data_IF_705033242605
#
_entry.id   IF_705033242605
#
_cell.length_a   1.000
_cell.length_b   1.000
_cell.length_c   1.000
_cell.angle_alpha   90.00
_cell.angle_beta   90.00
_cell.angle_gamma   90.00
#
_symmetry.space_group_name_H-M   'P 1'
#
loop_
_entity.id
_entity.type
_entity.pdbx_description
1 polymer ?
#
# COMPACT_ATOMS: atom_id res chain seq x y z
N UNK A 1 70.27 -10.30 -35.55
CA UNK A 1 69.97 -8.64 -35.39
C UNK A 1 68.34 -8.76 -35.87
N UNK A 2 67.77 -8.64 -35.31
CA UNK A 2 66.17 -8.69 -35.62
C UNK A 2 64.96 -8.32 -34.51
N UNK A 3 65.03 -8.01 -33.50
CA UNK A 3 64.20 -8.22 -32.27
C UNK A 3 63.50 -6.32 -32.36
N UNK A 4 64.99 -5.37 -32.74
CA UNK A 4 64.31 -4.11 -32.52
C UNK A 4 63.36 -4.01 -34.17
N UNK A 5 63.75 -4.96 -35.34
CA UNK A 5 62.67 -4.35 -36.57
C UNK A 5 61.76 -4.40 -36.00
N UNK A 6 61.00 -5.60 -35.57
CA UNK A 6 59.32 -5.90 -35.00
C UNK A 6 58.61 -4.89 -34.07
N UNK A 7 59.60 -4.32 -33.22
CA UNK A 7 58.79 -3.13 -32.39
C UNK A 7 58.71 -2.38 -33.29
N UNK A 8 59.41 -1.70 -34.49
CA UNK A 8 59.02 -0.49 -35.25
C UNK A 8 57.68 -0.74 -36.10
N UNK A 9 57.50 -1.60 -36.40
CA UNK A 9 56.21 -2.52 -37.38
C UNK A 9 55.11 -2.66 -36.30
N UNK A 10 54.78 -2.73 -35.03
CA UNK A 10 53.73 -2.91 -34.13
C UNK A 10 53.22 -1.85 -33.81
N UNK A 11 53.74 -0.55 -34.10
CA UNK A 11 52.93 0.74 -33.47
C UNK A 11 53.35 1.16 -31.73
N UNK A 12 54.00 0.55 -31.08
CA UNK A 12 54.51 0.35 -30.10
C UNK A 12 55.66 1.17 -29.17
N UNK A 13 56.17 1.96 -30.01
CA UNK A 13 57.62 2.69 -29.45
C UNK A 13 57.13 4.00 -29.19
N UNK A 14 55.96 4.87 -29.75
CA UNK A 14 56.02 5.86 -29.01
C UNK A 14 54.36 6.22 -29.13
N UNK A 15 53.48 6.21 -27.54
CA UNK A 15 52.55 6.91 -27.86
C UNK A 15 51.50 8.06 -28.71
N UNK A 16 50.97 8.73 -29.04
CA UNK A 16 50.64 9.94 -29.93
C UNK A 16 50.58 10.59 -29.06
N UNK A 17 51.06 12.04 -29.45
CA UNK A 17 50.86 12.94 -28.80
C UNK A 17 49.43 13.68 -28.21
N UNK A 18 48.67 13.21 -28.73
CA UNK A 18 47.26 13.15 -27.53
C UNK A 18 46.83 11.74 -26.85
N UNK A 19 48.08 11.26 -26.59
CA UNK A 19 47.06 9.63 -25.93
C UNK A 19 47.35 10.45 -24.49
N UNK A 20 48.02 10.70 -23.70
CA UNK A 20 47.59 11.21 -22.18
C UNK A 20 45.82 12.32 -22.42
N UNK A 21 45.81 13.00 -23.58
CA UNK A 21 44.66 13.73 -23.14
C UNK A 21 43.27 12.81 -23.47
N UNK A 22 43.76 12.00 -24.50
CA UNK A 22 42.70 10.73 -24.44
C UNK A 22 42.40 10.19 -23.65
N UNK A 23 43.68 9.37 -22.68
CA UNK A 23 43.42 8.62 -21.29
C UNK A 23 42.77 9.74 -20.49
N UNK A 24 43.11 10.54 -20.23
CA UNK A 24 42.23 11.61 -19.56
C UNK A 24 40.89 11.78 -19.64
N UNK A 25 40.59 12.15 -21.06
CA UNK A 25 39.44 12.09 -21.18
C UNK A 25 38.42 10.67 -21.04
N UNK A 26 39.27 9.76 -20.71
CA UNK A 26 37.90 8.25 -21.25
C UNK A 26 38.40 8.01 -19.10
N UNK A 27 39.48 8.56 -18.87
CA UNK A 27 39.10 8.62 -17.11
C UNK A 27 38.18 9.54 -16.58
N UNK A 28 38.23 10.79 -17.07
CA UNK A 28 37.00 11.49 -16.49
C UNK A 28 35.12 10.80 -16.95
N UNK A 29 35.24 10.42 -18.11
CA UNK A 29 34.26 9.90 -18.60
C UNK A 29 33.97 8.44 -17.84
N UNK A 30 34.61 7.45 -17.11
CA UNK A 30 34.65 6.21 -16.26
C UNK A 30 33.92 6.98 -15.22
N UNK A 31 34.99 8.08 -14.50
CA UNK A 31 33.84 8.64 -13.40
C UNK A 31 32.77 8.98 -13.72
N UNK A 32 32.57 9.51 -14.83
CA UNK A 32 30.74 9.82 -14.38
C UNK A 32 30.18 8.88 -14.66
N UNK A 33 30.46 8.36 -15.52
CA UNK A 33 29.59 6.54 -15.89
C UNK A 33 29.55 5.96 -14.75
N UNK A 34 30.47 5.85 -13.78
CA UNK A 34 30.44 5.18 -11.74
C UNK A 34 29.48 6.09 -11.29
N UNK A 35 29.58 7.32 -11.13
CA UNK A 35 28.19 7.95 -10.78
C UNK A 35 27.07 7.86 -10.59
N UNK A 36 26.96 7.27 -12.14
CA UNK A 36 25.80 7.75 -12.80
C UNK A 36 25.15 5.86 -12.37
N UNK A 37 25.59 5.29 -12.32
CA UNK A 37 25.70 3.73 -12.19
C UNK A 37 25.43 3.34 -10.48
N UNK A 38 25.92 4.93 -9.70
CA UNK A 38 25.77 4.62 -8.02
C UNK A 38 24.29 5.63 -8.14
N UNK A 39 23.96 6.32 -9.16
CA UNK A 39 22.57 7.00 -8.59
C UNK A 39 21.17 5.72 -9.09
N UNK A 40 21.98 5.05 -10.22
CA UNK A 40 20.75 3.92 -11.05
C UNK A 40 20.85 2.64 -10.08
N UNK A 41 21.80 2.22 -8.96
CA UNK A 41 21.50 1.24 -7.88
C UNK A 41 21.32 1.69 -7.10
N UNK A 42 21.42 2.81 -6.48
CA UNK A 42 20.74 3.27 -5.05
C UNK A 42 19.53 3.06 -5.75
N UNK A 43 18.81 3.81 -6.90
CA UNK A 43 17.79 3.85 -6.67
C UNK A 43 16.69 2.58 -7.33
N UNK A 44 17.13 1.42 -7.95
CA UNK A 44 17.06 0.33 -7.67
C UNK A 44 16.85 -0.64 -6.52
N UNK A 45 17.78 -0.54 -5.80
CA UNK A 45 17.30 -1.17 -4.31
C UNK A 45 16.47 -0.53 -3.37
N UNK A 46 16.43 0.93 -3.56
CA UNK A 46 15.48 1.22 -2.55
C UNK A 46 14.30 1.38 -3.15
N UNK A 47 13.74 1.16 -4.99
CA UNK A 47 12.58 0.51 -5.32
C UNK A 47 12.36 -0.63 -5.33
N UNK A 48 13.29 -1.74 -5.35
CA UNK A 48 13.06 -3.16 -4.97
C UNK A 48 12.31 -3.30 -3.63
N UNK A 49 12.75 -2.52 -2.04
CA UNK A 49 12.15 -2.68 -1.27
C UNK A 49 10.92 -2.08 -1.24
N UNK A 50 10.41 -1.32 -1.90
CA UNK A 50 9.50 -0.56 -2.12
C UNK A 50 7.95 -1.48 -2.61
N UNK A 51 8.82 -1.95 -3.19
CA UNK A 51 7.67 -3.14 -4.15
C UNK A 51 7.17 -3.99 -3.62
N UNK A 52 8.04 -4.91 -2.31
CA UNK A 52 7.78 -5.82 -1.49
C UNK A 52 6.75 -5.27 -0.32
N UNK A 53 7.17 -3.89 -0.33
CA UNK A 53 6.13 -3.07 0.93
C UNK A 53 4.93 -3.07 0.30
N UNK A 54 4.37 -2.43 -1.29
CA UNK A 54 3.32 -1.86 -1.86
C UNK A 54 2.81 -3.38 -1.54
N UNK A 55 2.95 -4.92 -2.22
CA UNK A 55 2.40 -5.88 -1.87
C UNK A 55 1.55 -6.52 -0.67
N UNK A 56 2.49 -5.84 0.43
CA UNK A 56 2.23 -6.23 1.57
C UNK A 56 1.05 -5.54 2.40
N UNK A 57 1.07 -3.78 1.53
CA UNK A 57 0.48 -3.30 2.17
C UNK A 57 -1.24 -3.63 1.61
N UNK A 58 -0.96 -4.25 0.10
CA UNK A 58 -1.76 -4.62 -0.53
C UNK A 58 -2.88 -5.71 -0.12
N UNK A 59 -2.18 -6.84 0.58
CA UNK A 59 -2.15 -7.68 1.09
C UNK A 59 -3.11 -7.58 2.51
N UNK A 60 -2.46 -6.91 3.07
CA UNK A 60 -3.11 -6.16 4.56
C UNK A 60 -4.80 -5.24 3.95
N UNK A 61 -4.32 -4.52 3.33
CA UNK A 61 -5.51 -3.84 2.82
C UNK A 61 -6.94 -4.89 2.84
N UNK A 62 -6.61 -5.88 1.72
CA UNK A 62 -8.00 -6.98 1.77
C UNK A 62 -8.15 -7.61 2.93
N UNK A 63 -7.21 -8.20 3.74
CA UNK A 63 -7.63 -8.90 4.86
C UNK A 63 -8.31 -7.92 6.15
N UNK A 64 -8.29 -6.25 6.29
CA UNK A 64 -8.47 -5.63 6.90
C UNK A 64 -9.65 -4.99 6.52
N UNK A 65 -10.09 -5.13 5.22
CA UNK A 65 -11.14 -4.89 4.09
C UNK A 65 -12.61 -6.12 4.77
N UNK A 66 -12.31 -7.22 4.56
CA UNK A 66 -12.94 -8.18 4.81
C UNK A 66 -13.19 -8.59 6.33
N UNK A 67 -12.32 -8.04 6.90
CA UNK A 67 -12.71 -8.24 8.44
C UNK A 67 -13.63 -7.15 8.63
N UNK A 68 -13.52 -5.76 8.39
CA UNK A 68 -14.68 -4.60 8.69
C UNK A 68 -16.03 -4.98 7.73
N UNK A 69 -16.02 -5.30 7.23
CA UNK A 69 -17.71 -5.51 6.14
C UNK A 69 -17.91 -6.64 6.96
N UNK A 70 -17.19 -7.56 7.25
CA UNK A 70 -17.99 -8.99 8.43
C UNK A 70 -18.93 -8.45 9.57
N UNK A 71 -17.40 -7.81 10.26
CA UNK A 71 -18.09 -6.68 11.86
C UNK A 71 -19.35 -5.91 11.12
N UNK A 72 -19.35 -4.74 10.76
CA UNK A 72 -20.21 -3.62 10.01
C UNK A 72 -21.26 -4.55 10.01
N UNK A 73 -21.62 -5.30 9.00
CA UNK A 73 -22.77 -6.26 8.67
C UNK A 73 -23.52 -7.22 9.87
N UNK A 74 -22.52 -7.70 10.56
CA UNK A 74 -23.14 -8.22 11.65
C UNK A 74 -23.57 -7.13 12.75
N UNK A 75 -22.61 -5.82 12.96
CA UNK A 75 -23.38 -4.62 13.78
C UNK A 75 -24.67 -4.16 12.88
N UNK A 76 -24.37 -4.36 12.02
CA UNK A 76 -25.96 -3.38 11.48
C UNK A 76 -27.08 -4.24 11.42
N UNK A 77 -26.99 -5.75 11.59
CA UNK A 77 -28.07 -6.90 11.57
C UNK A 77 -28.56 -6.70 13.10
N UNK A 78 -27.73 -6.95 13.89
CA UNK A 78 -27.55 -6.68 15.67
C UNK A 78 -28.70 -5.11 15.41
N UNK A 79 -27.98 -4.13 15.34
CA UNK A 79 -28.94 -2.93 15.06
C UNK A 79 -30.36 -3.19 14.43
N UNK A 80 -30.42 -3.71 13.28
CA UNK A 80 -31.54 -3.73 12.94
C UNK A 80 -33.26 -4.94 13.80
N UNK A 81 -32.29 -6.08 14.49
CA UNK A 81 -32.65 -7.09 15.29
C UNK A 81 -33.25 -6.03 16.64
N UNK A 82 -32.52 -5.68 16.99
CA UNK A 82 -33.06 -4.56 18.58
C UNK A 82 -34.07 -3.92 18.39
N UNK A 83 -33.67 -2.85 16.62
CA UNK A 83 -34.73 -1.91 16.76
C UNK A 83 -36.28 -2.71 16.65
N UNK A 84 -36.77 -3.51 15.88
CA UNK A 84 -37.14 -4.86 16.16
C UNK A 84 -38.16 -4.71 17.23
N UNK A 85 -37.08 -5.94 17.83
CA UNK A 85 -37.82 -5.86 19.22
C UNK A 85 -38.54 -4.55 19.78
N UNK A 86 -37.55 -3.43 19.50
CA UNK A 86 -37.96 -2.06 20.41
C UNK A 86 -39.39 -2.03 20.50
N UNK A 87 -39.49 -1.67 18.83
CA UNK A 87 -41.17 -1.52 18.26
C UNK A 87 -41.96 -2.36 18.84
N UNK A 88 -42.12 -3.90 19.16
CA UNK A 88 -42.71 -5.09 19.22
C UNK A 88 -43.10 -4.18 20.78
N UNK A 89 -41.99 -4.15 21.26
CA UNK A 89 -42.23 -3.68 22.83
C UNK A 89 -43.09 -2.30 23.12
N UNK A 90 -43.03 -1.54 22.24
CA UNK A 90 -43.72 -0.11 22.50
C UNK A 90 -45.21 -0.67 22.04
N UNK A 91 -45.70 -1.22 21.04
CA UNK A 91 -46.90 -2.24 20.57
C UNK A 91 -47.64 -2.79 21.25
N UNK A 92 -46.92 -3.76 22.08
CA UNK A 92 -47.83 -4.18 23.20
C UNK A 92 -47.91 -3.28 24.46
N UNK A 93 -47.14 -2.85 24.87
CA UNK A 93 -46.58 -1.32 26.11
C UNK A 93 -48.15 -0.71 25.85
N UNK A 94 -48.51 -0.11 24.08
CA UNK A 94 -49.37 0.52 24.05
C UNK A 94 -50.65 -0.01 24.20
N UNK A 95 -50.86 -1.44 23.38
CA UNK A 95 -51.92 -2.02 23.34
C UNK A 95 -51.96 -2.41 25.23
N UNK A 96 -51.69 -2.61 25.97
CA UNK A 96 -52.20 -3.04 27.63
C UNK A 96 -52.37 -1.92 28.15
N UNK A 97 -51.96 -0.74 27.86
CA UNK A 97 -52.38 1.15 27.84
C UNK A 97 -53.77 0.96 27.76
N UNK A 98 -53.69 0.98 26.59
CA UNK A 98 -55.63 0.81 25.74
C UNK A 98 -56.45 0.18 26.82
N UNK A 99 -56.10 -1.44 26.79
CA UNK A 99 -56.84 -2.48 27.61
C UNK A 99 -57.24 -1.81 28.99
N UNK A 100 -55.84 -1.46 30.09
CA UNK A 100 -55.98 -0.60 30.99
C UNK A 100 -56.97 0.41 31.17
N UNK A 101 -57.11 1.65 30.58
CA UNK A 101 -57.54 2.95 30.07
C UNK A 101 -59.10 2.25 29.52
N UNK A 102 -59.57 1.03 28.87
CA UNK A 102 -60.88 0.96 28.88
C UNK A 102 -61.49 -0.09 30.13
N UNK A 103 -60.47 -1.13 30.64
CA UNK A 103 -61.49 -0.80 32.05
C UNK A 103 -61.00 -0.29 33.62
N UNK A 104 -60.80 0.95 33.46
CA UNK A 104 -61.19 2.05 33.99
C UNK A 104 -62.30 2.72 33.54
N UNK A 105 -62.51 2.99 32.39
CA UNK A 105 -63.80 3.82 32.00
C UNK A 105 -65.23 2.63 32.06
N UNK A 106 -65.32 1.88 32.45
CA UNK A 106 -65.71 0.75 32.26
C UNK A 106 -66.24 0.09 34.22
N UNK A 107 -65.48 0.52 34.32
CA UNK A 107 -65.41 0.49 35.95
C UNK A 107 -66.00 1.90 36.96
N UNK A 108 -65.68 2.96 35.75
CA UNK A 108 -66.35 4.31 36.53
C UNK A 108 -67.90 4.36 35.97
N UNK A 109 -68.07 3.51 35.26
CA UNK A 109 -69.47 3.79 34.30
C UNK A 109 -70.33 2.68 34.87
N UNK A 110 -70.05 2.27 36.20
CA UNK A 110 -71.08 0.88 36.92
C UNK A 110 -70.94 1.16 38.16
N UNK A 111 -71.02 2.37 38.58
CA UNK A 111 -70.74 2.85 39.94
C UNK A 111 -71.55 3.94 40.34
#
# INVERSE_FOLDING_TARGET
MSVMALAVLGGCVSPPEDAEARLAALEAEEARMDAAFDVVETRLLGNQARVHLWEEMERRHGEVSAIQCRVTDRHLRGIATHLARQQEKTREQSRRRHMASAGTVLTSATR
#
